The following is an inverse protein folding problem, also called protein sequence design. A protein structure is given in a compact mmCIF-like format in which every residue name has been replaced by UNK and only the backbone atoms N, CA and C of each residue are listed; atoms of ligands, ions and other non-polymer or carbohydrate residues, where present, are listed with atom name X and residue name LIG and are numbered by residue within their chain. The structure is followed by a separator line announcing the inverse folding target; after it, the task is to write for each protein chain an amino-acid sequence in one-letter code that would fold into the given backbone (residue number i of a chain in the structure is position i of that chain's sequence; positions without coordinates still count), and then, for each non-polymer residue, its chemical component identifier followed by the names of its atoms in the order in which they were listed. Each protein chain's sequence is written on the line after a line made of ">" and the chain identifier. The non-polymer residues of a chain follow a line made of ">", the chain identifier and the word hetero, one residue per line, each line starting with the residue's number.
data_IF_309621951687
#
_entry.id   IF_309621951687
#
_cell.length_a   1.000
_cell.length_b   1.000
_cell.length_c   1.000
_cell.angle_alpha   90.00
_cell.angle_beta   90.00
_cell.angle_gamma   90.00
#
_symmetry.space_group_name_H-M   'P 1'
#
loop_
_entity.id
_entity.type
_entity.pdbx_description
1 polymer ?
#
# COMPACT_ATOMS: atom_id res chain seq x y z
N UNK A 1 -65.81 -18.67 43.66
CA UNK A 1 -64.65 -18.80 44.11
C UNK A 1 -63.95 -19.75 42.82
N UNK A 2 -62.66 -19.45 42.59
CA UNK A 2 -62.07 -19.47 41.69
C UNK A 2 -60.60 -20.70 42.96
N UNK A 3 -60.86 -22.17 41.74
CA UNK A 3 -60.30 -23.13 42.27
C UNK A 3 -58.80 -23.50 42.26
N UNK A 4 -58.21 -23.46 43.55
CA UNK A 4 -56.55 -23.54 43.41
C UNK A 4 -56.10 -24.47 42.48
N UNK A 5 -56.54 -25.50 41.97
CA UNK A 5 -55.78 -26.05 41.22
C UNK A 5 -55.74 -25.55 39.90
N UNK A 6 -56.92 -24.39 39.63
CA UNK A 6 -56.66 -23.51 38.49
C UNK A 6 -56.15 -22.54 38.09
N UNK A 7 -55.61 -22.07 39.61
CA UNK A 7 -54.71 -20.61 39.76
C UNK A 7 -53.37 -21.38 39.97
N UNK A 8 -52.96 -22.60 39.91
CA UNK A 8 -51.93 -22.93 39.73
C UNK A 8 -51.77 -23.83 38.58
N UNK A 9 -52.64 -24.24 37.92
CA UNK A 9 -52.14 -23.95 36.50
C UNK A 9 -51.90 -23.19 35.44
N UNK A 10 -52.57 -21.79 35.88
CA UNK A 10 -52.48 -20.46 35.48
C UNK A 10 -50.92 -20.19 35.66
N UNK A 11 -50.64 -20.24 36.66
CA UNK A 11 -48.86 -19.70 37.21
C UNK A 11 -48.01 -20.62 36.19
N UNK A 12 -48.12 -22.27 36.93
CA UNK A 12 -47.39 -23.09 35.53
C UNK A 12 -47.67 -22.62 33.82
N UNK A 13 -48.68 -22.65 33.56
CA UNK A 13 -48.58 -21.92 32.31
C UNK A 13 -47.79 -20.31 32.24
N UNK A 14 -47.80 -19.35 33.12
CA UNK A 14 -47.34 -18.67 32.78
C UNK A 14 -45.41 -18.86 32.92
N UNK A 15 -45.37 -19.88 33.81
CA UNK A 15 -43.89 -20.22 34.14
C UNK A 15 -42.99 -20.85 33.05
N UNK A 16 -44.20 -21.88 32.39
CA UNK A 16 -43.88 -22.46 31.13
C UNK A 16 -43.25 -21.23 29.96
N UNK A 17 -44.33 -20.43 29.60
CA UNK A 17 -44.28 -19.67 28.75
C UNK A 17 -42.76 -18.61 28.73
N UNK A 18 -42.82 -18.01 30.45
CA UNK A 18 -41.68 -17.45 30.69
C UNK A 18 -39.96 -18.34 30.44
N UNK A 19 -40.16 -19.02 30.47
CA UNK A 19 -39.44 -20.43 30.38
C UNK A 19 -38.97 -20.56 28.57
N UNK A 20 -39.93 -20.47 27.69
CA UNK A 20 -40.00 -20.57 26.67
C UNK A 20 -39.40 -19.05 26.05
N UNK A 21 -39.31 -18.18 26.35
CA UNK A 21 -38.79 -16.62 25.57
C UNK A 21 -37.28 -16.98 25.42
N UNK A 22 -37.33 -16.59 23.97
CA UNK A 22 -35.46 -16.50 23.62
C UNK A 22 -35.58 -14.78 23.29
N UNK A 23 -33.98 -14.63 23.51
CA UNK A 23 -34.20 -13.37 23.17
C UNK A 23 -33.41 -13.29 21.84
N UNK A 24 -34.07 -12.72 20.93
CA UNK A 24 -33.72 -12.64 19.67
C UNK A 24 -32.04 -11.92 19.04
N UNK A 25 -31.58 -12.22 18.12
CA UNK A 25 -30.55 -12.02 17.96
C UNK A 25 -30.58 -10.79 17.29
N UNK A 26 -28.75 -10.30 17.77
CA UNK A 26 -28.67 -9.03 16.71
C UNK A 26 -28.77 -8.83 15.45
N UNK A 27 -28.54 -7.81 14.97
CA UNK A 27 -28.87 -7.22 13.51
C UNK A 27 -27.49 -7.32 13.50
N UNK A 28 -26.71 -8.17 12.36
CA UNK A 28 -25.23 -7.61 11.52
C UNK A 28 -24.70 -6.94 10.53
N UNK A 29 -26.51 -6.70 9.68
CA UNK A 29 -26.36 -6.28 8.54
C UNK A 29 -25.00 -5.08 7.98
N UNK A 30 -25.05 -4.29 9.75
CA UNK A 30 -23.83 -3.20 9.01
C UNK A 30 -22.85 -3.66 9.14
N UNK A 31 -22.24 -4.91 9.85
CA UNK A 31 -21.11 -5.44 10.29
C UNK A 31 -20.56 -6.00 8.64
N UNK A 32 -21.79 -6.96 7.72
CA UNK A 32 -21.50 -7.79 6.57
C UNK A 32 -21.26 -6.53 5.56
N UNK A 33 -22.04 -5.66 5.72
CA UNK A 33 -21.79 -4.42 4.84
C UNK A 33 -20.54 -3.58 5.01
N UNK A 34 -19.93 -3.68 6.15
CA UNK A 34 -18.34 -3.01 6.47
C UNK A 34 -17.61 -4.19 5.79
N UNK A 35 -17.86 -4.99 5.55
CA UNK A 35 -16.94 -6.39 5.01
C UNK A 35 -16.98 -6.52 3.67
N UNK A 36 -17.93 -6.02 3.09
CA UNK A 36 -18.36 -5.79 1.59
C UNK A 36 -17.10 -4.97 1.33
N UNK A 37 -17.18 -3.69 2.02
CA UNK A 37 -16.66 -2.46 1.89
C UNK A 37 -14.66 -2.99 1.51
N UNK A 38 -14.18 -3.61 1.83
CA UNK A 38 -12.78 -4.48 2.11
C UNK A 38 -12.48 -4.45 0.74
N UNK A 39 -11.19 -3.62 0.32
CA UNK A 39 -10.35 -3.83 -0.69
C UNK A 39 -10.38 -5.51 -1.54
N UNK A 40 -10.48 -5.91 -2.32
CA UNK A 40 -10.21 -7.06 -3.01
C UNK A 40 -8.49 -7.73 -3.16
N UNK A 41 -7.89 -6.55 -3.45
CA UNK A 41 -6.32 -6.81 -3.43
C UNK A 41 -5.76 -6.21 -1.77
N UNK A 42 -5.00 -6.94 -1.45
CA UNK A 42 -4.69 -6.07 0.14
C UNK A 42 -3.03 -6.61 0.13
N UNK A 43 -2.84 -7.02 -1.24
CA UNK A 43 -1.45 -7.01 -1.17
C UNK A 43 -0.95 -5.76 -1.69
N UNK A 44 -1.56 -4.97 -2.28
CA UNK A 44 -1.18 -2.97 -1.93
C UNK A 44 -1.01 -2.49 -1.06
N UNK A 45 -1.30 -3.04 -0.02
CA UNK A 45 -1.43 -2.40 1.65
C UNK A 45 0.05 -2.92 2.88
N UNK A 46 0.20 -1.63 3.51
CA UNK A 46 1.39 -2.35 4.30
C UNK A 46 1.02 -3.40 5.11
N UNK A 47 1.89 -4.19 5.95
CA UNK A 47 1.78 -5.39 6.09
C UNK A 47 0.73 -5.10 7.61
N UNK A 48 0.94 -3.97 8.20
CA UNK A 48 0.75 -3.26 9.52
C UNK A 48 -0.64 -2.97 9.76
N UNK A 49 -0.44 -2.20 8.14
CA UNK A 49 -2.56 -1.98 8.11
C UNK A 49 -3.54 -3.02 7.87
N UNK A 50 -2.88 -4.25 7.39
CA UNK A 50 -3.60 -5.37 6.87
C UNK A 50 -3.96 -5.62 8.34
N UNK A 51 -3.37 -6.58 8.54
CA UNK A 51 -2.79 -6.49 10.03
C UNK A 51 -4.35 -6.29 11.22
N UNK A 52 -4.23 -4.76 10.95
CA UNK A 52 -5.16 -4.28 11.91
C UNK A 52 -6.66 -3.91 11.74
N UNK A 53 -6.44 -4.76 10.03
CA UNK A 53 -8.08 -4.88 9.54
C UNK A 53 -8.46 -6.52 9.74
N UNK A 54 -7.42 -7.30 9.95
CA UNK A 54 -7.55 -8.46 10.22
C UNK A 54 -8.38 -8.63 11.82
N UNK A 55 -7.33 -7.85 12.65
CA UNK A 55 -7.76 -8.07 14.28
C UNK A 55 -9.14 -7.35 14.05
N UNK A 56 -9.36 -6.32 13.62
CA UNK A 56 -10.82 -5.73 13.20
C UNK A 56 -12.22 -7.13 13.08
N UNK A 57 -11.80 -7.57 12.07
CA UNK A 57 -12.60 -8.80 11.62
C UNK A 57 -12.76 -9.88 12.73
N UNK A 58 -11.48 -10.06 13.09
CA UNK A 58 -11.52 -11.47 14.00
C UNK A 58 -11.91 -10.57 15.36
N UNK A 59 -12.11 -9.48 15.77
CA UNK A 59 -12.74 -9.20 17.04
C UNK A 59 -14.56 -9.66 17.04
N UNK A 60 -14.66 -9.56 16.00
CA UNK A 60 -16.38 -9.93 15.39
C UNK A 60 -16.79 -11.45 16.13
N UNK A 61 -17.51 -10.98 17.64
CA UNK A 61 -18.23 -12.32 17.94
C UNK A 61 -19.78 -12.07 17.25
N UNK A 62 -20.07 -13.66 16.77
CA UNK A 62 -21.04 -13.76 16.69
C UNK A 62 -22.22 -14.21 17.47
N UNK A 63 -23.60 -14.55 17.07
CA UNK A 63 -24.96 -14.98 17.92
C UNK A 63 -25.02 -14.29 19.02
N UNK A 64 -24.60 -12.64 19.00
CA UNK A 64 -25.18 -12.16 20.61
C UNK A 64 -26.52 -11.47 20.24
N UNK A 65 -27.26 -11.05 21.20
CA UNK A 65 -28.64 -10.94 21.54
C UNK A 65 -28.89 -9.32 21.22
N UNK A 66 -30.03 -9.36 20.94
CA UNK A 66 -30.54 -8.16 20.33
C UNK A 66 -30.16 -6.94 21.43
N UNK A 67 -30.16 -7.07 22.85
CA UNK A 67 -29.58 -6.54 24.04
C UNK A 67 -28.49 -5.88 23.53
N UNK A 68 -27.59 -6.78 22.85
CA UNK A 68 -26.02 -6.50 22.90
C UNK A 68 -25.82 -5.24 21.64
N UNK A 69 -27.01 -4.77 21.06
CA UNK A 69 -26.82 -4.32 19.06
C UNK A 69 -25.73 -3.37 19.13
N UNK A 70 -25.94 -2.59 20.18
CA UNK A 70 -24.58 -1.31 20.25
C UNK A 70 -22.97 -2.08 20.06
N UNK A 71 -23.06 -3.17 20.87
CA UNK A 71 -21.60 -3.87 20.55
C UNK A 71 -21.53 -4.55 19.14
N UNK A 72 -22.58 -4.82 18.76
CA UNK A 72 -22.70 -5.27 17.33
C UNK A 72 -22.36 -4.08 16.16
N UNK A 73 -23.18 -3.41 16.52
CA UNK A 73 -22.83 -1.97 15.76
C UNK A 73 -21.61 -1.62 16.18
N UNK A 74 -20.68 -1.72 16.69
CA UNK A 74 -19.08 -0.94 17.35
C UNK A 74 -18.13 -2.28 16.41
N UNK A 75 -18.65 -3.54 15.94
CA UNK A 75 -18.06 -4.11 15.35
C UNK A 75 -17.62 -3.59 13.55
N UNK A 76 -19.16 -2.79 13.32
CA UNK A 76 -18.85 -2.50 11.79
C UNK A 76 -18.23 -1.03 12.11
N UNK A 77 -18.24 0.01 13.24
CA UNK A 77 -17.45 0.48 13.54
C UNK A 77 -16.08 0.52 12.79
N UNK A 78 -15.13 -0.25 14.14
CA UNK A 78 -13.89 -0.81 13.82
C UNK A 78 -13.43 -1.46 12.58
N UNK A 79 -14.12 -2.16 12.00
CA UNK A 79 -14.08 -3.01 10.57
C UNK A 79 -14.06 -0.99 9.43
N UNK A 80 -14.52 -0.33 9.61
CA UNK A 80 -14.57 0.82 8.62
C UNK A 80 -13.46 1.54 9.11
N UNK A 81 -13.07 1.81 10.16
CA UNK A 81 -12.16 2.58 10.80
C UNK A 81 -10.62 1.89 9.96
N UNK A 82 -10.66 0.71 10.37
CA UNK A 82 -9.75 -0.45 9.87
C UNK A 82 -9.79 -0.04 8.46
N UNK A 83 -9.99 -0.39 7.70
CA UNK A 83 -10.28 -0.21 6.37
C UNK A 83 -10.06 1.25 5.61
N UNK A 84 -10.32 2.62 6.77
CA UNK A 84 -9.89 4.35 6.63
C UNK A 84 -8.38 4.17 7.05
N UNK A 85 -8.29 3.07 7.48
CA UNK A 85 -6.70 3.51 7.79
C UNK A 85 -5.26 2.15 6.96
N UNK A 86 -6.74 1.95 6.56
CA UNK A 86 -5.28 0.84 5.29
C UNK A 86 -4.03 2.00 4.35
N UNK A 87 -2.84 1.64 4.09
CA UNK A 87 -1.47 2.35 4.19
C UNK A 87 -1.18 1.65 2.76
N UNK A 88 -1.31 2.42 1.98
CA UNK A 88 -0.10 1.22 0.35
C UNK A 88 0.88 1.39 0.93
N UNK A 89 1.71 0.08 0.58
CA UNK A 89 3.26 0.15 0.27
C UNK A 89 3.67 1.55 -0.84
N UNK A 90 4.90 1.69 -0.06
CA UNK A 90 5.81 2.63 -1.14
C UNK A 90 6.05 1.64 -2.51
N UNK A 91 6.30 2.92 -3.32
CA UNK A 91 6.99 2.30 -4.68
C UNK A 91 8.43 1.89 -4.97
N UNK A 92 8.51 0.60 -5.62
CA UNK A 92 9.97 -0.03 -5.09
C UNK A 92 10.80 1.21 -6.81
N UNK A 93 11.54 1.78 -5.55
CA UNK A 93 12.81 2.84 -6.63
C UNK A 93 13.94 1.86 -7.00
N UNK A 94 13.93 0.41 -6.88
CA UNK A 94 15.45 -0.19 -6.93
C UNK A 94 15.67 -0.17 -8.60
N UNK A 95 14.94 -0.03 -9.82
CA UNK A 95 15.62 0.14 -11.25
C UNK A 95 15.78 1.96 -11.22
N UNK A 96 15.27 2.51 -10.48
CA UNK A 96 15.58 4.40 -10.75
C UNK A 96 17.12 4.26 -10.21
N UNK A 97 17.28 4.17 -8.72
CA UNK A 97 18.43 3.93 -8.19
C UNK A 97 20.02 3.38 -8.81
N UNK A 98 19.47 1.88 -9.81
CA UNK A 98 20.30 1.12 -9.99
C UNK A 98 20.53 2.20 -11.75
N UNK A 99 19.52 2.67 -12.26
CA UNK A 99 20.11 3.86 -13.63
C UNK A 99 20.58 5.06 -12.90
N UNK A 100 20.16 5.62 -11.66
CA UNK A 100 21.23 6.62 -11.38
C UNK A 100 22.91 6.14 -11.53
N UNK A 101 23.19 5.09 -10.68
CA UNK A 101 24.32 4.54 -10.83
C UNK A 101 25.21 4.13 -12.03
N UNK A 102 24.15 4.24 -12.92
CA UNK A 102 24.91 4.06 -14.19
C UNK A 102 25.33 5.13 -14.94
N UNK A 103 25.12 6.45 -14.31
CA UNK A 103 25.40 7.60 -14.85
C UNK A 103 27.15 8.04 -14.90
N UNK A 104 27.83 8.06 -16.07
CA UNK A 104 29.04 8.55 -16.28
C UNK A 104 29.49 9.31 -15.11
N UNK A 105 30.47 9.31 -14.33
CA UNK A 105 31.37 10.00 -13.46
C UNK A 105 32.02 10.78 -13.96
N UNK A 106 31.99 11.27 -15.48
CA UNK A 106 32.96 11.91 -16.06
C UNK A 106 31.62 12.76 -17.03
N UNK A 107 30.78 13.41 -17.46
CA UNK A 107 30.37 13.84 -18.09
C UNK A 107 30.91 14.33 -19.26
N UNK A 108 31.92 14.97 -18.62
CA UNK A 108 32.89 16.72 -19.54
C UNK A 108 33.06 15.92 -20.73
N UNK A 109 33.04 14.64 -21.31
CA UNK A 109 33.73 13.71 -22.61
C UNK A 109 32.53 14.05 -23.40
N UNK A 110 31.12 14.09 -23.05
CA UNK A 110 29.88 14.23 -23.90
C UNK A 110 29.43 15.48 -23.89
N UNK A 111 28.70 15.78 -25.49
CA UNK A 111 27.62 16.64 -25.59
C UNK A 111 26.99 16.96 -24.22
N UNK A 112 26.82 18.57 -24.59
CA UNK A 112 26.36 19.79 -23.17
C UNK A 112 25.05 19.31 -23.85
N UNK A 113 23.99 18.87 -24.89
CA UNK A 113 22.78 18.52 -25.10
C UNK A 113 22.54 16.96 -24.57
N UNK A 114 23.16 16.54 -24.76
CA UNK A 114 23.37 14.61 -24.31
C UNK A 114 23.23 14.91 -23.23
N UNK A 115 23.91 15.54 -22.12
CA UNK A 115 24.07 15.65 -20.98
C UNK A 115 23.26 16.41 -20.16
N UNK A 116 22.54 16.72 -21.12
CA UNK A 116 21.26 17.80 -20.40
C UNK A 116 20.37 16.94 -20.21
N UNK A 117 20.20 15.96 -21.33
CA UNK A 117 18.95 15.25 -21.92
C UNK A 117 19.03 14.06 -20.27
N UNK A 118 20.20 13.65 -19.99
CA UNK A 118 20.51 12.69 -18.41
C UNK A 118 20.29 14.09 -17.37
N UNK A 119 20.53 15.29 -17.36
CA UNK A 119 20.26 16.26 -15.92
C UNK A 119 18.74 16.23 -15.89
N UNK A 120 17.99 16.61 -16.97
CA UNK A 120 16.77 16.60 -17.16
C UNK A 120 15.93 15.19 -16.22
N UNK A 121 16.34 14.06 -17.44
CA UNK A 121 15.76 13.07 -16.68
C UNK A 121 16.38 12.31 -15.39
N UNK A 122 16.99 12.94 -14.79
CA UNK A 122 17.13 12.79 -13.34
C UNK A 122 16.59 13.86 -12.69
N UNK A 123 16.09 14.84 -12.86
CA UNK A 123 15.56 15.83 -12.59
C UNK A 123 14.08 15.67 -12.43
N UNK A 124 13.08 14.64 -13.03
CA UNK A 124 12.33 14.54 -13.40
C UNK A 124 11.70 13.20 -12.66
N UNK A 125 12.84 12.48 -11.75
CA UNK A 125 12.38 11.78 -10.52
C UNK A 125 11.93 12.16 -9.12
N UNK A 126 10.43 11.72 -9.13
CA UNK A 126 9.94 12.42 -7.92
C UNK A 126 9.75 11.07 -6.77
N UNK A 127 10.21 11.34 -5.83
CA UNK A 127 10.21 10.07 -4.42
C UNK A 127 8.91 10.13 -3.91
N UNK A 128 8.94 9.42 -3.37
CA UNK A 128 7.56 9.29 -1.86
C UNK A 128 6.28 8.64 -2.91
N UNK A 129 6.46 8.02 -3.77
CA UNK A 129 5.32 7.60 -4.26
C UNK A 129 5.12 5.89 -3.81
N UNK A 130 3.46 5.99 -3.92
CA UNK A 130 2.90 4.62 -3.14
C UNK A 130 3.10 3.53 -4.75
N UNK A 131 3.03 2.30 -4.34
CA UNK A 131 3.15 1.27 -5.33
C UNK A 131 2.17 1.05 -6.18
N UNK A 132 1.02 1.91 -6.12
CA UNK A 132 -0.17 2.51 -7.06
C UNK A 132 0.29 2.55 -8.44
N UNK A 133 1.40 3.47 -8.05
CA UNK A 133 2.04 4.50 -8.91
C UNK A 133 3.55 4.02 -9.37
N UNK A 134 3.48 2.64 -9.36
CA UNK A 134 4.67 1.60 -9.70
C UNK A 134 5.22 2.09 -11.42
N UNK A 135 4.41 1.78 -11.97
CA UNK A 135 4.49 1.60 -13.55
C UNK A 135 4.79 3.42 -13.63
N UNK A 136 4.74 5.09 -13.32
CA UNK A 136 5.44 6.01 -13.33
C UNK A 136 6.72 6.09 -12.57
N UNK A 137 6.89 5.39 -11.67
CA UNK A 137 8.50 5.17 -10.93
C UNK A 137 9.47 4.37 -12.06
N UNK A 138 8.91 3.33 -12.21
CA UNK A 138 9.74 2.19 -13.63
C UNK A 138 9.77 3.52 -15.32
N UNK A 139 8.73 4.48 -15.00
CA UNK A 139 8.84 5.07 -16.54
C UNK A 139 10.53 6.08 -16.28
N UNK A 140 10.48 6.41 -15.03
CA UNK A 140 11.64 7.37 -14.56
C UNK A 140 13.02 6.45 -14.39
N UNK A 141 13.07 5.13 -14.32
CA UNK A 141 14.31 4.44 -14.49
C UNK A 141 14.26 4.35 -16.42
N UNK A 142 13.59 3.93 -16.95
CA UNK A 142 13.40 3.72 -18.68
C UNK A 142 13.50 5.00 -19.25
N UNK A 143 13.48 6.37 -18.85
CA UNK A 143 13.83 7.76 -19.27
C UNK A 143 15.24 8.20 -19.03
N UNK A 144 15.92 7.59 -17.78
CA UNK A 144 17.00 8.12 -17.63
C UNK A 144 18.22 6.95 -18.09
N UNK A 145 17.67 5.69 -17.79
CA UNK A 145 18.19 4.56 -18.96
C UNK A 145 18.10 5.13 -20.52
N UNK A 146 17.15 5.67 -21.16
CA UNK A 146 17.23 6.33 -22.47
C UNK A 146 18.11 7.42 -22.68
N UNK A 147 17.89 8.49 -21.76
CA UNK A 147 19.40 9.22 -21.79
C UNK A 147 20.53 9.34 -21.37
N UNK A 148 21.24 7.75 -20.78
CA UNK A 148 22.41 7.37 -20.36
C UNK A 148 22.81 6.95 -21.73
N UNK A 149 21.71 5.81 -22.52
CA UNK A 149 22.44 5.46 -23.80
C UNK A 149 22.30 6.46 -24.92
N UNK A 150 21.92 7.23 -24.84
CA UNK A 150 22.22 8.59 -26.04
C UNK A 150 23.05 9.41 -25.58
N UNK A 151 24.21 9.65 -24.79
CA UNK A 151 25.21 9.96 -24.67
C UNK A 151 26.35 10.02 -25.69
N UNK A 152 26.44 10.88 -25.74
CA UNK A 152 27.24 11.08 -27.19
C UNK A 152 28.77 12.19 -27.14
N UNK A 153 30.03 11.65 -27.24
CA UNK A 153 31.21 11.79 -27.09
C UNK A 153 31.16 13.16 -28.20
N UNK A 154 32.02 14.20 -27.28
CA UNK A 154 32.19 15.31 -27.82
C UNK A 154 33.55 15.07 -28.92
N UNK A 155 33.60 15.19 -30.39
CA UNK A 155 34.65 15.61 -31.18
C UNK A 155 35.58 15.37 -30.98
N UNK A 156 36.48 14.40 -31.21
CA UNK A 156 38.43 15.31 -31.09
C UNK A 156 38.50 16.42 -31.57
N UNK A 157 38.85 17.35 -30.83
CA UNK A 157 39.60 18.92 -31.24
C UNK A 157 41.19 18.54 -30.80
N UNK A 158 41.96 19.26 -31.68
CA UNK A 158 43.41 19.45 -31.09
C UNK A 158 43.47 19.76 -29.83
N UNK A 159 42.58 20.33 -29.32
CA UNK A 159 42.64 20.86 -27.78
C UNK A 159 42.41 19.50 -26.68
N UNK A 160 41.87 18.59 -26.98
CA UNK A 160 41.25 16.85 -26.43
C UNK A 160 42.34 15.89 -26.55
N UNK A 161 43.42 16.31 -27.71
CA UNK A 161 44.37 15.26 -27.72
C UNK A 161 45.33 14.79 -26.75
N UNK A 162 45.42 13.85 -25.68
CA UNK A 162 46.39 13.70 -25.05
C UNK A 162 47.74 13.99 -25.79
N UNK A 163 48.20 14.83 -24.81
CA UNK A 163 50.03 15.04 -24.90
C UNK A 163 50.58 14.41 -25.38
N UNK A 164 51.08 13.64 -26.48
CA UNK A 164 51.87 12.94 -26.75
C UNK A 164 53.44 12.84 -26.20
N UNK A 165 53.96 12.42 -24.89
CA UNK A 165 55.44 12.78 -24.78
C UNK A 165 56.09 12.30 -25.41
N UNK A 166 56.79 12.69 -26.49
CA UNK A 166 58.19 12.26 -27.30
C UNK A 166 59.07 12.04 -26.03
N UNK A 167 58.83 10.18 -26.32
CA UNK A 167 59.95 9.94 -25.38
C UNK A 167 61.09 9.76 -26.34
N UNK A 168 62.30 10.54 -25.62
CA UNK A 168 63.41 11.03 -26.31
C UNK A 168 64.21 10.02 -26.19
N UNK A 169 64.24 9.11 -27.50
CA UNK A 169 65.35 8.14 -27.34
C UNK A 169 66.56 8.71 -27.83
N UNK A 170 67.28 8.54 -26.74
CA UNK A 170 69.36 9.37 -26.97
C UNK A 170 69.37 7.64 -26.56
N UNK A 171 70.47 7.57 -27.93
CA UNK A 171 71.29 6.28 -27.93
C UNK A 171 72.14 7.26 -28.53
N UNK A 172 73.29 7.46 -27.08
CA UNK A 172 74.47 7.91 -27.54
C UNK A 172 75.50 6.30 -27.66
#
# INVERSE_FOLDING_TARGET
>A
ILDQAEVDGWAAAIENALAGLQVRKADYSKVEEAIKKIPADLSLYTDASVKALEDAKNSVVTERPVTEQESVDGYAKKIEAAIAGLTYKDADYSKVDAAVKKIPNDLKKYTDESVKAVNDAKAAIVRGKNITEQKTVDGYAAALEKAIAGLKQKPMTAQNLPKITKGVNQSG
#
